data_IF_649034551196
#
_entry.id   IF_649034551196
#
_cell.length_a   1.000
_cell.length_b   1.000
_cell.length_c   1.000
_cell.angle_alpha   90.00
_cell.angle_beta   90.00
_cell.angle_gamma   90.00
#
_symmetry.space_group_name_H-M   'P 1'
#
loop_
_entity.id
_entity.type
_entity.pdbx_description
1 polymer ?
#
# COMPACT_ATOMS: atom_id res chain seq x y z
N UNK A 1 -7.04 -24.73 23.85
CA UNK A 1 -5.53 -23.98 22.96
C UNK A 1 -4.63 -25.31 23.44
N UNK A 2 -3.64 -25.93 22.48
CA UNK A 2 -2.99 -26.99 22.70
C UNK A 2 -1.63 -26.09 23.18
N UNK A 3 -1.45 -26.25 24.39
CA UNK A 3 0.28 -26.65 25.06
C UNK A 3 1.30 -27.15 23.96
N UNK A 4 0.72 -28.04 23.27
CA UNK A 4 1.72 -28.57 22.62
C UNK A 4 2.14 -28.01 21.46
N UNK A 5 1.51 -26.83 20.92
CA UNK A 5 1.54 -26.47 19.67
C UNK A 5 2.32 -24.71 19.64
N UNK A 6 2.75 -24.44 21.15
CA UNK A 6 2.95 -23.14 21.59
C UNK A 6 4.88 -23.81 22.14
N UNK A 7 5.24 -25.00 21.88
CA UNK A 7 6.42 -25.20 22.88
C UNK A 7 7.25 -25.62 21.80
N UNK A 8 6.77 -25.76 20.18
CA UNK A 8 7.58 -26.23 19.03
C UNK A 8 7.46 -24.89 18.15
N UNK A 9 7.59 -23.73 18.33
CA UNK A 9 7.22 -22.49 17.75
C UNK A 9 9.12 -22.54 17.19
N UNK A 10 9.62 -23.00 16.12
CA UNK A 10 10.58 -22.63 15.94
C UNK A 10 10.75 -21.28 14.75
N UNK A 11 12.11 -20.75 14.94
CA UNK A 11 12.19 -19.21 14.45
C UNK A 11 11.80 -18.81 13.26
N UNK A 12 11.19 -19.87 12.17
CA UNK A 12 10.99 -20.39 10.83
C UNK A 12 9.52 -19.15 10.99
N UNK A 13 8.64 -19.71 12.08
CA UNK A 13 7.10 -19.06 11.99
C UNK A 13 7.19 -17.97 12.28
N UNK A 14 8.37 -17.13 13.40
CA UNK A 14 8.33 -15.82 13.26
C UNK A 14 8.73 -15.18 12.01
N UNK A 15 9.86 -15.70 11.52
CA UNK A 15 10.66 -14.88 10.54
C UNK A 15 9.96 -14.75 9.37
N UNK A 16 9.26 -15.60 8.85
CA UNK A 16 8.60 -15.91 7.35
C UNK A 16 7.64 -15.01 7.55
N UNK A 17 5.85 -15.01 8.50
CA UNK A 17 5.45 -13.84 8.52
C UNK A 17 5.46 -12.62 8.74
N UNK A 18 6.68 -12.26 9.47
CA UNK A 18 7.67 -10.97 9.87
C UNK A 18 7.98 -10.28 8.41
N UNK A 19 8.64 -11.21 7.79
CA UNK A 19 9.23 -10.66 6.03
C UNK A 19 8.05 -10.45 5.38
N UNK A 20 7.26 -10.95 5.29
CA UNK A 20 5.45 -10.76 4.47
C UNK A 20 5.30 -9.75 5.09
N UNK A 21 4.99 -9.56 6.25
CA UNK A 21 4.57 -8.60 6.56
C UNK A 21 5.00 -7.14 6.60
N UNK A 22 6.88 -7.03 6.73
CA UNK A 22 7.60 -6.21 6.08
C UNK A 22 7.46 -6.06 4.30
N UNK A 23 7.22 -6.22 3.86
CA UNK A 23 7.37 -6.97 2.63
C UNK A 23 6.22 -5.75 1.69
N UNK A 24 5.01 -5.89 3.07
CA UNK A 24 3.29 -6.39 2.62
C UNK A 24 3.07 -4.18 3.18
N UNK A 25 3.96 -3.97 3.66
CA UNK A 25 3.81 -2.64 4.37
C UNK A 25 4.81 -1.61 3.65
N UNK A 26 6.15 -2.65 2.62
CA UNK A 26 6.60 -1.82 1.96
C UNK A 26 6.17 -1.38 0.36
N UNK A 27 5.09 -2.20 -0.08
CA UNK A 27 3.94 -2.24 -1.36
C UNK A 27 3.00 -1.48 -0.79
N UNK A 28 2.71 -0.85 0.42
CA UNK A 28 1.67 -0.55 1.06
C UNK A 28 2.22 1.47 0.46
N UNK A 29 3.25 1.35 0.70
CA UNK A 29 3.75 2.95 0.31
C UNK A 29 4.03 2.91 -1.02
N UNK A 30 4.17 1.93 -2.00
CA UNK A 30 4.14 2.23 -3.19
C UNK A 30 3.26 2.96 -3.79
N UNK A 31 2.48 3.62 -4.03
CA UNK A 31 1.40 4.14 -5.02
C UNK A 31 1.89 5.76 -3.71
N UNK A 32 2.15 6.25 -2.54
CA UNK A 32 2.48 7.25 -2.22
C UNK A 32 3.47 7.81 -2.42
N UNK A 33 5.09 6.62 -2.79
CA UNK A 33 6.22 6.94 -3.67
C UNK A 33 5.97 7.19 -5.02
N UNK A 34 5.26 6.88 -5.66
CA UNK A 34 4.91 6.72 -7.57
C UNK A 34 4.17 8.38 -7.34
N UNK A 35 3.62 8.96 -6.47
CA UNK A 35 2.77 10.06 -6.72
C UNK A 35 4.17 11.01 -6.20
N UNK A 36 4.63 10.98 -4.86
CA UNK A 36 5.86 11.74 -5.18
C UNK A 36 6.95 12.57 -5.97
N UNK A 37 6.91 11.20 -6.86
CA UNK A 37 7.88 11.56 -8.00
C UNK A 37 7.07 12.18 -9.15
N UNK A 38 5.91 11.61 -9.49
CA UNK A 38 5.05 12.45 -10.31
C UNK A 38 4.81 13.86 -10.04
N UNK A 39 5.15 14.14 -8.70
CA UNK A 39 4.73 16.22 -8.23
C UNK A 39 3.18 16.52 -8.17
N UNK A 40 2.37 15.60 -8.27
CA UNK A 40 0.93 15.86 -8.88
C UNK A 40 -0.30 14.45 -8.55
N UNK A 41 -0.94 15.55 -7.49
CA UNK A 41 -1.99 14.59 -6.42
C UNK A 41 -1.76 14.17 -5.55
N UNK A 42 -0.86 14.61 -5.37
CA UNK A 42 0.03 13.76 -3.60
C UNK A 42 -0.85 14.25 -2.64
N UNK A 43 -2.06 14.96 -2.42
CA UNK A 43 -2.78 14.91 -1.26
C UNK A 43 -3.74 14.39 -1.47
N UNK A 44 -4.22 14.24 -3.02
CA UNK A 44 -5.37 12.75 -3.38
C UNK A 44 -4.97 11.26 -3.40
N UNK A 45 -3.61 11.23 -3.37
CA UNK A 45 -2.46 9.88 -3.31
C UNK A 45 -2.95 9.58 -1.86
N UNK A 46 -2.18 10.16 -1.01
CA UNK A 46 -2.06 10.33 0.32
C UNK A 46 -3.13 10.34 1.12
N UNK A 47 -4.54 11.00 0.82
CA UNK A 47 -5.98 11.05 1.65
C UNK A 47 -6.80 9.63 1.25
N UNK A 48 -6.47 8.94 -0.10
CA UNK A 48 -6.79 7.61 -0.53
C UNK A 48 -5.95 6.49 0.31
N UNK A 49 -4.54 6.97 0.40
CA UNK A 49 -4.03 5.73 1.36
C UNK A 49 -4.24 5.76 2.41
N UNK A 50 -4.41 6.71 3.31
CA UNK A 50 -4.99 7.24 4.84
C UNK A 50 -6.36 6.62 4.91
N UNK A 51 -7.34 7.03 4.44
CA UNK A 51 -8.46 6.65 4.26
C UNK A 51 -9.13 5.37 3.80
N UNK A 52 -8.46 4.70 2.60
CA UNK A 52 -9.10 3.39 1.62
C UNK A 52 -7.81 2.64 1.74
N UNK A 53 -6.53 2.74 2.29
CA UNK A 53 -5.55 1.99 1.88
C UNK A 53 -5.79 0.39 3.05
N UNK A 54 -6.27 0.57 3.92
CA UNK A 54 -6.34 -0.80 4.70
C UNK A 54 -7.24 -1.63 3.32
N UNK A 55 -8.04 -1.21 1.99
CA UNK A 55 -9.17 -1.51 1.54
C UNK A 55 -8.38 -2.02 0.01
N UNK A 56 -8.38 -3.17 -0.67
CA UNK A 56 -7.93 -3.29 -1.92
C UNK A 56 -8.28 -2.75 -2.78
N UNK A 57 -9.56 -2.17 -2.85
CA UNK A 57 -10.21 -1.08 -3.44
C UNK A 57 -9.23 0.30 -3.70
N UNK A 58 -9.45 0.88 -2.45
CA UNK A 58 -8.33 2.40 -2.32
C UNK A 58 -6.95 2.11 -2.46
N UNK A 59 -6.49 0.67 -2.51
CA UNK A 59 -5.47 0.90 -3.75
C UNK A 59 -4.93 1.15 -5.01
N UNK A 60 -6.14 0.15 -5.54
CA UNK A 60 -6.23 0.17 -7.24
C UNK A 60 -6.84 1.86 -7.22
N UNK A 61 -7.88 2.49 -6.48
CA UNK A 61 -8.25 4.01 -6.93
C UNK A 61 -6.89 4.86 -6.69
N UNK A 62 -6.04 4.27 -5.74
CA UNK A 62 -4.52 5.93 -5.91
C UNK A 62 -3.63 5.26 -6.76
N UNK A 63 -3.57 4.15 -7.59
CA UNK A 63 -3.02 3.43 -8.90
C UNK A 63 -3.59 4.32 -10.22
N UNK A 64 -4.95 4.29 -10.25
CA UNK A 64 -5.68 4.88 -11.58
C UNK A 64 -5.04 7.02 -11.48
N UNK A 65 -5.43 7.13 -10.54
CA UNK A 65 -5.32 8.90 -9.81
C UNK A 65 -3.86 8.76 -9.87
N UNK A 66 -2.90 8.28 -9.53
CA UNK A 66 -1.80 8.37 -9.96
C UNK A 66 -1.18 7.94 -11.25
N UNK A 67 -1.23 7.16 -12.21
CA UNK A 67 -1.38 7.38 -13.82
C UNK A 67 -1.79 8.16 -14.58
N UNK A 68 -3.43 8.33 -13.77
CA UNK A 68 -4.13 9.16 -14.79
C UNK A 68 -3.24 10.57 -15.44
N UNK A 69 -2.86 11.14 -16.39
CA UNK A 69 -2.20 12.49 -16.93
C UNK A 69 -3.50 13.17 -16.70
N UNK A 70 -3.54 14.46 -16.52
CA UNK A 70 -4.39 15.64 -16.23
C UNK A 70 -4.39 16.19 -17.65
N UNK A 71 -5.48 15.73 -18.48
CA UNK A 71 -6.28 16.10 -19.82
C UNK A 71 -6.36 17.68 -19.27
N UNK A 72 -5.25 18.47 -20.11
CA UNK A 72 -5.57 19.87 -20.04
C UNK A 72 -6.38 20.01 -21.17
N UNK A 73 -8.34 20.55 -20.19
CA UNK A 73 -8.81 20.92 -21.61
C UNK A 73 -8.28 21.98 -21.73
N UNK A 74 -7.58 22.42 -22.80
CA UNK A 74 -8.23 24.05 -23.96
C UNK A 74 -9.66 24.01 -24.39
N UNK A 75 -10.00 24.42 -23.36
CA UNK A 75 -11.78 25.23 -23.41
C UNK A 75 -11.21 25.85 -24.40
N UNK A 76 -11.30 26.72 -25.90
CA UNK A 76 -11.38 27.80 -26.54
C UNK A 76 -10.55 28.58 -27.00
#
# INVERSE_FOLDING_TARGET
MNQFALKNIGIWEIVIPGLLFCAFICLYFLPTIISIFKKSNMLKVFLTNLFLGWTFLGWIYSLIISIKKQKISNSL
#
